data_IF_374476252718
#
_entry.id   IF_374476252718
#
_cell.length_a   1.000
_cell.length_b   1.000
_cell.length_c   1.000
_cell.angle_alpha   90.00
_cell.angle_beta   90.00
_cell.angle_gamma   90.00
#
_symmetry.space_group_name_H-M   'P 1'
#
loop_
_entity.id
_entity.type
_entity.pdbx_description
1 polymer ?
#
# COMPACT_ATOMS: atom_id res chain seq x y z
N UNK A 1 -9.49 6.98 5.42
CA UNK A 1 -8.59 6.78 4.44
C UNK A 1 -7.31 6.60 5.61
N UNK A 2 -6.68 5.36 5.65
CA UNK A 2 -5.79 4.73 6.60
C UNK A 2 -4.22 5.75 6.40
N UNK A 3 -3.86 5.93 7.52
CA UNK A 3 -2.70 6.64 7.63
C UNK A 3 -1.33 5.55 6.68
N UNK A 4 -0.68 6.34 6.21
CA UNK A 4 0.54 5.95 5.65
C UNK A 4 1.74 6.58 6.12
N UNK A 5 3.21 5.29 6.13
CA UNK A 5 4.31 5.93 6.54
C UNK A 5 4.61 6.55 5.52
N UNK A 6 5.15 8.23 5.50
CA UNK A 6 6.09 8.64 4.76
C UNK A 6 7.56 7.94 4.07
N UNK A 7 7.12 8.20 2.49
CA UNK A 7 8.57 7.44 1.54
C UNK A 7 9.56 8.50 1.69
N UNK A 8 9.56 9.69 2.54
CA UNK A 8 11.23 10.10 2.42
C UNK A 8 11.59 9.83 3.75
N UNK A 9 11.30 8.95 4.96
CA UNK A 9 11.28 8.87 5.92
C UNK A 9 11.73 7.25 5.57
N UNK A 10 12.96 7.08 6.70
CA UNK A 10 13.07 5.39 6.56
C UNK A 10 12.10 4.48 7.01
N UNK A 11 12.24 3.49 5.95
CA UNK A 11 10.67 2.33 6.18
C UNK A 11 11.14 1.09 6.77
N UNK A 12 12.40 1.33 7.47
CA UNK A 12 13.02 -0.04 8.02
C UNK A 12 13.50 0.42 9.29
N UNK A 13 13.86 0.09 10.54
CA UNK A 13 14.08 -0.13 11.97
C UNK A 13 15.73 -0.42 11.10
N UNK A 14 16.86 0.09 12.71
CA UNK A 14 18.00 -0.52 12.22
C UNK A 14 17.81 -1.48 12.62
N UNK A 15 18.86 -2.87 12.30
CA UNK A 15 19.30 -3.85 12.43
C UNK A 15 19.18 -4.69 13.98
N UNK A 16 20.05 -3.81 15.19
CA UNK A 16 20.23 -3.98 16.16
C UNK A 16 19.22 -2.71 16.98
N UNK A 17 18.17 -2.11 16.43
CA UNK A 17 17.72 -0.82 16.70
C UNK A 17 16.02 -1.33 17.38
N UNK A 18 15.77 -2.52 17.40
CA UNK A 18 14.45 -3.00 17.86
C UNK A 18 14.57 -4.24 19.06
N UNK A 19 13.57 -3.89 19.92
CA UNK A 19 13.40 -4.29 21.14
C UNK A 19 12.14 -4.19 21.59
N UNK A 20 11.69 -5.40 22.18
CA UNK A 20 9.90 -5.73 23.13
C UNK A 20 9.42 -7.02 22.95
N UNK A 21 8.35 -6.70 22.05
CA UNK A 21 7.75 -8.55 22.11
C UNK A 21 6.16 -8.59 22.48
N UNK A 22 5.53 -9.39 22.51
CA UNK A 22 3.99 -9.82 22.68
C UNK A 22 3.60 -9.72 24.23
N UNK A 23 2.41 -8.45 23.88
CA UNK A 23 1.84 -8.42 25.23
C UNK A 23 0.80 -9.32 26.02
N UNK A 24 0.77 -9.56 27.50
CA UNK A 24 -0.28 -10.45 27.84
C UNK A 24 -1.72 -9.37 27.61
N UNK A 25 -2.53 -9.92 27.06
CA UNK A 25 -4.05 -8.66 26.34
C UNK A 25 -4.89 -9.84 27.58
N UNK A 26 -4.58 -10.69 28.51
CA UNK A 26 -5.63 -11.39 29.44
C UNK A 26 -5.72 -10.51 30.13
N UNK A 27 -7.11 -10.64 30.19
CA UNK A 27 -7.74 -9.82 31.84
C UNK A 27 -7.55 -10.94 32.83
N UNK A 28 -6.90 -10.78 34.10
CA UNK A 28 -6.93 -12.32 35.47
C UNK A 28 -7.69 -11.16 36.54
N UNK A 29 -8.80 -12.14 36.90
CA UNK A 29 -9.75 -11.73 38.28
C UNK A 29 -8.65 -12.79 39.28
N UNK A 30 -8.33 -12.43 40.13
CA UNK A 30 -7.42 -12.89 41.50
C UNK A 30 -8.51 -12.85 42.52
N UNK A 31 -9.75 -13.55 42.63
CA UNK A 31 -10.23 -14.16 43.68
C UNK A 31 -9.92 -14.26 45.30
N UNK A 32 -11.11 -14.01 46.30
CA UNK A 32 -10.09 -13.93 47.70
C UNK A 32 -10.11 -15.15 47.92
N UNK A 33 -10.72 -16.66 47.61
CA UNK A 33 -10.93 -17.63 47.96
C UNK A 33 -10.66 -18.34 46.44
N UNK A 34 -9.73 -19.17 46.09
CA UNK A 34 -10.12 -19.94 44.84
C UNK A 34 -8.62 -19.64 44.01
N UNK A 35 -8.79 -20.56 42.83
CA UNK A 35 -8.05 -20.10 41.48
C UNK A 35 -8.19 -19.10 40.61
N UNK A 36 -7.27 -18.07 40.25
CA UNK A 36 -7.24 -17.04 39.04
C UNK A 36 -7.94 -17.65 38.18
N UNK A 37 -8.77 -16.46 37.39
CA UNK A 37 -9.68 -16.60 36.30
C UNK A 37 -8.87 -15.64 35.31
N UNK A 38 -8.43 -16.61 34.25
CA UNK A 38 -7.97 -15.76 33.20
C UNK A 38 -8.47 -15.55 32.08
N UNK A 39 -8.90 -14.34 30.77
CA UNK A 39 -9.87 -14.40 29.76
C UNK A 39 -9.26 -13.49 29.02
N UNK A 40 -8.49 -14.02 27.92
CA UNK A 40 -8.12 -12.60 26.80
C UNK A 40 -9.03 -12.20 26.63
N UNK A 41 -8.67 -10.38 25.96
CA UNK A 41 -9.90 -9.04 25.89
C UNK A 41 -9.60 -9.05 24.22
N UNK A 42 -8.51 -9.99 23.62
CA UNK A 42 -8.91 -9.76 22.29
C UNK A 42 -8.48 -11.12 21.79
N UNK A 43 -8.70 -11.13 20.57
CA UNK A 43 -8.35 -12.46 19.94
C UNK A 43 -7.33 -12.57 18.71
N UNK A 44 -6.44 -12.00 19.10
CA UNK A 44 -5.02 -11.99 18.76
C UNK A 44 -4.33 -11.46 19.24
N UNK A 45 -2.49 -11.54 19.64
CA UNK A 45 -1.71 -10.75 19.67
C UNK A 45 -1.43 -9.49 19.87
N UNK A 46 -1.39 -8.94 20.61
CA UNK A 46 -0.45 -7.34 20.39
C UNK A 46 0.73 -7.22 20.45
N UNK A 47 1.81 -7.15 19.91
CA UNK A 47 2.92 -6.82 20.08
C UNK A 47 3.80 -5.27 20.22
N UNK A 48 4.29 -5.04 21.57
CA UNK A 48 5.14 -3.45 21.65
C UNK A 48 6.05 -3.84 21.01
N UNK A 49 6.56 -2.72 20.78
CA UNK A 49 8.01 -3.10 20.31
C UNK A 49 8.52 -0.98 20.69
N UNK A 50 9.82 -1.06 20.36
CA UNK A 50 10.09 -0.07 20.62
C UNK A 50 11.63 -0.12 19.69
N UNK A 51 11.63 0.75 18.44
CA UNK A 51 11.88 0.85 17.31
C UNK A 51 12.99 2.23 16.85
N UNK A 52 14.27 1.78 16.58
CA UNK A 52 15.08 2.89 16.40
C UNK A 52 15.32 3.37 14.84
N UNK A 53 15.25 4.03 14.09
CA UNK A 53 15.26 4.48 13.07
C UNK A 53 16.09 5.13 12.71
N UNK A 54 16.88 4.49 11.71
CA UNK A 54 18.19 5.25 10.77
C UNK A 54 18.06 6.35 11.05
N UNK A 55 19.48 7.41 11.31
CA UNK A 55 20.65 9.25 10.90
C UNK A 55 19.05 9.55 10.29
N UNK A 56 18.72 10.63 10.32
CA UNK A 56 17.51 11.45 9.46
C UNK A 56 18.08 13.17 9.58
N UNK A 57 18.20 13.58 8.33
CA UNK A 57 18.18 15.16 8.38
C UNK A 57 16.69 15.52 9.24
N UNK A 58 17.07 17.09 9.14
CA UNK A 58 16.53 17.84 10.00
C UNK A 58 15.25 17.96 8.91
N UNK A 59 14.93 18.19 7.83
CA UNK A 59 14.11 17.58 6.74
C UNK A 59 12.94 16.48 6.53
N UNK A 60 13.79 15.34 6.85
CA UNK A 60 13.37 13.98 7.30
C UNK A 60 12.85 14.07 8.16
N UNK A 61 12.69 14.75 9.46
CA UNK A 61 12.48 14.52 10.67
C UNK A 61 11.09 15.95 10.91
N UNK A 62 11.46 17.20 10.35
CA UNK A 62 10.05 17.83 10.26
C UNK A 62 9.10 17.29 9.32
N UNK A 63 9.03 16.38 7.88
CA UNK A 63 8.65 15.48 7.35
C UNK A 63 7.36 14.33 8.43
N UNK A 64 8.66 13.89 9.27
CA UNK A 64 7.92 13.28 10.49
C UNK A 64 7.18 13.42 11.59
N UNK A 65 7.51 15.23 11.87
CA UNK A 65 6.82 15.64 12.94
C UNK A 65 5.46 15.99 12.38
N UNK A 66 5.15 16.77 10.74
CA UNK A 66 4.12 17.07 11.20
C UNK A 66 3.12 16.22 10.43
N UNK A 67 3.58 14.85 9.50
CA UNK A 67 2.81 13.78 9.32
C UNK A 67 2.38 13.02 10.99
N UNK A 68 3.27 13.11 12.04
CA UNK A 68 2.45 12.74 13.28
C UNK A 68 1.76 13.29 14.23
N UNK A 69 1.76 15.07 13.60
CA UNK A 69 1.18 15.94 14.05
C UNK A 69 -0.70 15.62 13.30
N UNK A 70 -0.71 15.38 12.35
CA UNK A 70 -1.81 15.72 11.52
C UNK A 70 -2.28 14.52 11.06
N UNK A 71 -1.34 13.26 10.29
CA UNK A 71 -2.03 11.85 10.11
C UNK A 71 -2.12 11.21 11.15
N UNK A 72 -1.90 11.03 12.08
CA UNK A 72 -1.85 9.98 12.96
C UNK A 72 -2.63 10.21 14.34
N UNK A 73 -3.34 11.70 14.28
CA UNK A 73 -3.79 12.18 15.25
C UNK A 73 -3.33 12.63 16.49
N UNK A 74 -1.93 12.56 16.40
CA UNK A 74 -1.22 12.67 17.62
C UNK A 74 -0.90 10.72 17.92
N UNK A 75 -0.82 9.92 17.26
CA UNK A 75 -0.45 8.88 17.76
C UNK A 75 -2.21 8.25 18.26
N UNK A 76 -2.90 8.65 18.36
CA UNK A 76 -4.59 8.01 18.23
C UNK A 76 -4.91 7.02 17.04
N UNK A 77 -4.38 7.37 16.13
CA UNK A 77 -4.90 7.06 14.90
C UNK A 77 -4.14 5.40 13.86
N UNK A 78 -4.48 4.31 13.42
CA UNK A 78 -3.68 3.39 13.03
C UNK A 78 -2.90 3.83 11.74
N UNK A 79 -1.95 3.01 11.67
CA UNK A 79 -1.24 3.35 10.15
C UNK A 79 -0.52 1.67 9.71
N UNK A 80 -0.10 1.89 8.48
CA UNK A 80 0.90 0.36 7.92
C UNK A 80 1.95 0.51 8.31
N UNK A 81 2.50 -0.42 8.89
CA UNK A 81 4.11 -0.30 9.07
C UNK A 81 4.48 -1.91 9.21
N UNK A 82 5.29 -2.41 8.55
CA UNK A 82 6.57 -3.76 8.53
C UNK A 82 6.89 -4.38 9.66
N UNK A 83 6.25 -5.28 10.12
CA UNK A 83 6.64 -5.65 11.65
C UNK A 83 7.87 -6.66 11.29
N UNK A 84 8.78 -5.48 12.53
CA UNK A 84 10.56 -5.55 12.94
C UNK A 84 11.04 -6.98 12.70
N UNK A 85 10.10 -7.86 13.47
CA UNK A 85 10.79 -9.33 13.81
C UNK A 85 10.23 -10.26 12.36
N UNK A 86 8.91 -9.96 11.97
CA UNK A 86 8.08 -10.88 11.11
C UNK A 86 8.64 -10.42 9.37
N UNK A 87 8.64 -8.89 9.17
CA UNK A 87 9.06 -8.57 7.74
C UNK A 87 7.61 -8.27 7.53
N UNK A 88 6.49 -8.42 7.89
CA UNK A 88 4.92 -8.68 7.16
C UNK A 88 4.60 -7.02 7.80
N UNK A 89 4.05 -6.15 6.63
CA UNK A 89 3.12 -5.52 6.43
C UNK A 89 2.17 -5.85 7.66
N UNK A 90 2.00 -4.68 8.47
CA UNK A 90 0.57 -5.14 9.52
C UNK A 90 0.30 -3.51 9.64
N UNK A 91 -1.51 -3.08 10.64
CA UNK A 91 -1.73 -2.08 11.52
C UNK A 91 -0.48 -1.81 12.34
N UNK A 92 -0.43 -0.83 12.48
CA UNK A 92 0.82 -0.45 13.96
C UNK A 92 -0.08 0.98 14.35
N UNK A 93 0.24 1.37 15.82
CA UNK A 93 0.01 2.10 16.29
C UNK A 93 1.02 2.89 17.33
N UNK A 94 0.57 4.04 17.30
CA UNK A 94 1.86 4.72 18.39
C UNK A 94 0.70 4.08 19.78
N UNK A 95 2.13 3.25 20.94
CA UNK A 95 2.06 2.67 22.27
C UNK A 95 2.06 4.01 22.92
N UNK A 96 0.73 3.62 24.15
CA UNK A 96 0.34 4.86 24.72
C UNK A 96 1.42 5.48 25.98
N UNK A 97 1.14 6.45 26.30
CA UNK A 97 2.86 6.73 26.97
C UNK A 97 3.79 8.21 26.30
N UNK A 98 5.09 7.56 26.28
CA UNK A 98 5.96 8.16 25.45
C UNK A 98 5.79 7.71 23.89
N UNK A 99 5.68 8.51 23.18
CA UNK A 99 5.69 7.99 21.68
C UNK A 99 6.18 7.24 20.77
N UNK A 100 7.80 8.72 21.32
CA UNK A 100 8.77 8.54 20.47
C UNK A 100 9.45 9.58 21.01
N UNK A 101 10.62 9.04 21.07
CA UNK A 101 12.04 10.17 21.53
C UNK A 101 13.23 10.43 20.86
N UNK A 102 13.83 11.61 21.00
CA UNK A 102 14.35 12.24 19.37
C UNK A 102 15.56 11.94 20.33
N UNK A 103 16.71 11.81 19.69
CA UNK A 103 18.33 12.19 20.13
C UNK A 103 18.31 12.63 19.04
N UNK A 104 19.45 14.40 19.18
CA UNK A 104 20.49 14.83 18.45
C UNK A 104 22.11 14.58 18.31
N UNK A 105 22.47 14.21 17.56
CA UNK A 105 23.60 14.30 17.10
C UNK A 105 24.65 15.30 15.68
N UNK A 106 25.26 16.31 15.95
CA UNK A 106 25.04 16.98 15.48
C UNK A 106 24.02 17.51 14.45
N UNK A 107 23.78 17.13 12.96
CA UNK A 107 22.88 17.92 12.36
C UNK A 107 22.10 16.66 12.34
N UNK A 108 22.65 15.40 12.79
CA UNK A 108 21.27 14.39 12.60
C UNK A 108 20.00 14.00 13.25
N UNK A 109 19.07 13.60 13.04
CA UNK A 109 18.31 13.00 14.09
C UNK A 109 18.32 11.73 14.24
N UNK A 110 18.02 11.04 15.52
CA UNK A 110 17.85 9.02 15.85
C UNK A 110 16.59 9.27 16.55
N UNK A 111 15.33 8.91 15.91
CA UNK A 111 13.72 8.79 16.30
C UNK A 111 13.81 7.50 17.04
N UNK A 112 13.39 7.13 18.00
CA UNK A 112 13.00 6.20 18.54
C UNK A 112 11.69 6.09 18.69
N UNK A 113 10.99 5.04 18.25
CA UNK A 113 9.66 5.05 18.02
C UNK A 113 9.18 4.05 19.00
N UNK A 114 7.87 3.75 20.10
CA UNK A 114 7.14 2.92 20.55
C UNK A 114 5.83 2.63 19.83
N UNK A 115 5.96 1.48 19.03
CA UNK A 115 4.67 0.74 18.77
C UNK A 115 3.96 -0.32 18.91
N UNK A 116 2.70 -0.26 18.64
CA UNK A 116 2.23 -1.14 18.91
C UNK A 116 1.62 -2.09 17.95
N UNK A 117 1.70 -3.07 17.83
CA UNK A 117 1.17 -3.40 16.63
C UNK A 117 0.07 -4.54 16.68
N UNK A 118 -1.42 -4.64 16.24
CA UNK A 118 -2.40 -4.33 16.03
C UNK A 118 -2.66 -6.55 15.64
N UNK A 119 -3.63 -6.81 16.06
CA UNK A 119 -3.79 -8.13 15.65
C UNK A 119 -4.38 -8.05 14.29
N UNK A 120 -4.44 -9.00 13.28
CA UNK A 120 -4.77 -9.29 12.04
C UNK A 120 -3.91 -9.46 11.50
N UNK A 121 -4.05 -9.02 9.61
CA UNK A 121 -3.16 -9.04 8.36
C UNK A 121 -3.81 -8.60 8.12
N UNK A 122 -3.55 -6.96 7.48
CA UNK A 122 -4.25 -6.31 6.60
C UNK A 122 -4.13 -7.70 4.77
N UNK A 123 -5.36 -7.37 4.65
CA UNK A 123 -5.84 -8.12 3.44
C UNK A 123 -4.55 -7.92 1.90
N UNK A 124 -4.58 -6.97 1.94
CA UNK A 124 -3.43 -6.30 0.84
C UNK A 124 -2.21 -6.59 1.31
N UNK A 125 -1.49 -6.76 2.61
CA UNK A 125 -0.79 -7.61 2.97
C UNK A 125 0.65 -8.35 1.79
N UNK A 126 0.22 -8.97 1.12
CA UNK A 126 1.11 -9.79 0.28
C UNK A 126 1.25 -8.64 -1.68
N UNK A 127 0.63 -7.84 -1.47
CA UNK A 127 0.77 -6.71 -2.86
C UNK A 127 1.80 -5.30 -2.40
N UNK A 128 2.45 -5.36 -0.80
CA UNK A 128 3.34 -4.00 -0.52
C UNK A 128 4.24 -5.08 -0.20
N UNK A 129 5.40 -4.23 -1.14
CA UNK A 129 6.77 -5.15 -1.63
C UNK A 129 7.91 -5.18 -0.46
N UNK A 130 8.46 -5.53 -0.15
CA UNK A 130 9.63 -5.98 0.87
C UNK A 130 10.33 -4.84 0.82
N UNK A 131 10.71 -4.13 2.17
CA UNK A 131 11.34 -3.15 2.55
C UNK A 131 10.45 -1.65 2.44
N UNK A 132 9.19 -2.04 2.39
CA UNK A 132 8.50 -0.63 2.11
C UNK A 132 7.47 -0.71 3.26
N UNK A 133 6.69 0.26 3.55
CA UNK A 133 5.92 0.38 4.20
C UNK A 133 4.48 1.29 3.89
N UNK A 134 4.11 1.30 2.88
CA UNK A 134 3.02 1.88 2.27
C UNK A 134 1.89 0.91 1.32
N UNK A 135 0.59 1.31 1.68
CA UNK A 135 -0.13 0.23 0.95
C UNK A 135 -0.55 0.61 -0.11
N UNK A 136 -0.74 0.03 -1.56
CA UNK A 136 -0.99 0.58 -2.44
C UNK A 136 -2.84 1.42 -2.25
N UNK A 137 -3.16 2.50 -2.85
CA UNK A 137 -4.71 2.94 -3.04
C UNK A 137 -5.85 1.94 -3.50
N UNK A 138 -4.94 1.19 -4.42
CA UNK A 138 -5.97 0.11 -5.34
C UNK A 138 -5.09 -1.09 -6.03
N UNK A 139 -6.00 -1.75 -5.49
CA UNK A 139 -5.55 -3.09 -6.20
C UNK A 139 -6.26 -4.02 -7.17
N UNK A 140 -6.03 -4.24 -8.53
CA UNK A 140 -6.97 -4.95 -9.36
C UNK A 140 -6.08 -6.04 -9.86
N UNK A 141 -6.34 -7.33 -9.18
CA UNK A 141 -5.75 -8.67 -9.39
C UNK A 141 -6.48 -9.77 -9.79
N UNK A 142 -6.75 -9.98 -11.12
CA UNK A 142 -7.24 -10.57 -12.12
C UNK A 142 -6.84 -11.77 -11.97
N UNK A 143 -6.46 -12.97 -11.58
CA UNK A 143 -5.99 -13.76 -11.36
C UNK A 143 -6.70 -14.32 -9.93
N UNK A 144 -6.91 -13.65 -9.11
CA UNK A 144 -7.76 -13.90 -7.65
C UNK A 144 -8.95 -13.48 -7.75
N UNK A 145 -9.35 -13.28 -8.72
CA UNK A 145 -10.91 -12.19 -8.69
C UNK A 145 -10.99 -11.09 -7.73
N UNK A 146 -9.90 -10.18 -7.55
CA UNK A 146 -9.35 -9.34 -6.42
C UNK A 146 -9.46 -7.80 -6.27
N UNK A 147 -10.41 -7.18 -6.14
CA UNK A 147 -10.55 -5.68 -6.20
C UNK A 147 -10.28 -5.29 -5.10
N UNK A 148 -10.01 -3.97 -4.98
CA UNK A 148 -9.95 -3.60 -3.53
C UNK A 148 -9.16 -1.94 -2.95
N UNK A 149 -9.39 -1.33 -2.42
CA UNK A 149 -8.66 -0.34 -1.62
C UNK A 149 -7.97 -0.08 -0.48
N UNK A 150 -7.86 0.59 -0.18
CA UNK A 150 -7.23 0.99 1.04
C UNK A 150 -8.45 0.48 2.97
N UNK A 151 -9.79 0.59 2.10
CA UNK A 151 -10.96 0.65 3.31
C UNK A 151 -11.27 -0.68 2.69
N UNK A 152 -11.11 -1.43 2.00
CA UNK A 152 -11.42 -3.26 1.80
C UNK A 152 -11.34 -3.88 0.20
N UNK A 153 -12.26 -4.70 0.39
CA UNK A 153 -11.73 -5.67 -1.06
C UNK A 153 -13.21 -6.21 -1.55
N UNK A 154 -13.68 -6.08 -2.55
CA UNK A 154 -14.61 -7.29 -3.61
C UNK A 154 -14.25 -7.90 -4.58
N UNK A 155 -14.81 -8.85 -4.93
CA UNK A 155 -14.92 -9.68 -6.53
C UNK A 155 -14.34 -8.57 -7.35
N UNK A 156 -13.45 -8.87 -8.21
CA UNK A 156 -13.75 -8.08 -9.33
C UNK A 156 -15.01 -8.37 -10.42
N UNK A 157 -15.70 -9.26 -10.27
CA UNK A 157 -17.20 -9.47 -11.12
C UNK A 157 -17.82 -8.15 -10.78
N UNK A 158 -17.93 -7.97 -9.12
CA UNK A 158 -18.68 -6.63 -8.42
C UNK A 158 -18.40 -5.41 -9.76
N UNK A 159 -16.94 -5.51 -9.77
CA UNK A 159 -16.69 -3.93 -10.55
C UNK A 159 -18.06 -3.63 -12.12
N UNK A 160 -17.85 -5.19 -12.87
CA UNK A 160 -18.63 -5.29 -14.25
C UNK A 160 -20.34 -4.26 -13.76
N UNK A 161 -20.46 -5.07 -13.18
CA UNK A 161 -21.94 -4.43 -12.38
C UNK A 161 -21.79 -3.17 -12.32
N UNK A 162 -21.05 -2.51 -11.21
CA UNK A 162 -21.06 -1.13 -10.91
C UNK A 162 -20.95 -0.20 -12.00
N UNK A 163 -19.98 -0.41 -12.81
CA UNK A 163 -19.65 -0.21 -14.26
C UNK A 163 -20.89 0.19 -15.16
N UNK A 164 -21.24 -0.69 -15.59
CA UNK A 164 -22.47 -0.84 -16.15
C UNK A 164 -23.57 -0.02 -15.93
N UNK A 165 -23.60 0.09 -14.26
CA UNK A 165 -24.59 1.31 -13.89
C UNK A 165 -24.42 2.62 -13.86
N UNK A 166 -23.17 2.86 -14.03
CA UNK A 166 -22.78 4.32 -14.48
C UNK A 166 -22.99 5.40 -15.85
N UNK A 167 -23.47 4.06 -16.75
CA UNK A 167 -23.72 4.48 -18.05
C UNK A 167 -24.90 5.09 -18.46
N UNK A 168 -24.88 6.52 -18.24
CA UNK A 168 -25.78 7.63 -19.32
C UNK A 168 -24.85 7.83 -20.04
N UNK A 169 -25.61 7.65 -21.42
CA UNK A 169 -25.05 7.92 -22.37
C UNK A 169 -24.43 9.64 -22.57
N UNK A 170 -23.21 9.44 -22.87
CA UNK A 170 -22.48 11.19 -23.16
C UNK A 170 -23.23 11.45 -24.14
N UNK A 171 -23.70 13.06 -23.74
CA UNK A 171 -24.56 13.73 -24.77
C UNK A 171 -23.68 14.14 -26.27
N UNK A 172 -23.86 14.14 -27.54
CA UNK A 172 -23.35 13.89 -28.81
C UNK A 172 -22.23 15.04 -28.90
N UNK A 173 -22.20 15.94 -28.43
CA UNK A 173 -21.20 17.00 -28.69
C UNK A 173 -19.82 17.07 -28.44
N UNK A 174 -19.62 16.18 -27.98
CA UNK A 174 -18.32 15.86 -27.48
C UNK A 174 -17.00 15.24 -28.60
N UNK A 175 -18.05 14.52 -29.39
CA UNK A 175 -17.13 13.98 -30.40
C UNK A 175 -16.39 12.57 -29.99
N UNK A 176 -17.23 12.05 -29.70
CA UNK A 176 -16.73 10.17 -29.05
C UNK A 176 -17.90 9.46 -29.26
N UNK A 177 -18.09 8.90 -30.40
CA UNK A 177 -18.85 7.56 -30.70
C UNK A 177 -18.02 6.67 -29.98
N UNK A 178 -19.03 5.73 -28.99
CA UNK A 178 -18.21 3.75 -28.84
C UNK A 178 -19.11 3.49 -29.83
N UNK A 179 -18.32 2.61 -31.07
CA UNK A 179 -18.71 1.55 -31.65
C UNK A 179 -19.18 0.47 -30.92
N UNK A 180 -20.34 -0.44 -31.39
CA UNK A 180 -20.40 -1.60 -30.72
C UNK A 180 -19.45 -2.86 -30.61
N UNK A 181 -18.72 -3.11 -31.70
CA UNK A 181 -17.87 -3.49 -32.24
C UNK A 181 -16.22 -3.65 -31.63
N UNK A 182 -15.90 -2.68 -30.87
CA UNK A 182 -14.78 -2.11 -30.31
C UNK A 182 -14.95 -1.70 -28.86
N UNK A 183 -13.93 -2.55 -28.18
CA UNK A 183 -14.23 -2.70 -26.56
C UNK A 183 -13.94 -1.51 -25.92
N UNK A 184 -14.92 -1.29 -24.68
CA UNK A 184 -15.21 -0.32 -23.96
C UNK A 184 -14.28 0.72 -23.54
N UNK A 185 -14.33 2.03 -23.73
CA UNK A 185 -13.69 3.40 -23.27
C UNK A 185 -14.41 3.84 -22.28
N UNK A 186 -13.44 4.16 -20.93
CA UNK A 186 -13.62 4.37 -19.98
C UNK A 186 -12.66 5.44 -19.84
N UNK A 187 -13.46 6.99 -18.91
CA UNK A 187 -12.18 8.18 -17.93
C UNK A 187 -12.90 8.03 -16.84
N UNK A 188 -11.63 8.27 -16.13
CA UNK A 188 -12.46 8.97 -14.67
C UNK A 188 -11.70 10.29 -14.63
N UNK A 189 -13.08 11.04 -14.94
CA UNK A 189 -12.57 12.54 -15.03
C UNK A 189 -13.08 13.30 -13.62
N UNK A 190 -13.54 13.16 -12.61
CA UNK A 190 -13.65 13.86 -11.71
C UNK A 190 -13.40 13.78 -10.22
N UNK A 191 -13.27 12.61 -9.87
CA UNK A 191 -13.34 11.87 -8.64
C UNK A 191 -11.39 11.97 -7.97
N UNK A 192 -10.44 12.54 -8.12
CA UNK A 192 -9.37 12.62 -7.92
C UNK A 192 -9.64 14.18 -7.39
N UNK A 193 -9.14 14.76 -6.48
CA UNK A 193 -9.33 16.28 -6.48
C UNK A 193 -8.07 16.92 -7.02
N UNK A 194 -7.35 16.84 -7.35
CA UNK A 194 -6.31 17.40 -8.39
C UNK A 194 -5.74 16.13 -9.85
N UNK A 195 -5.62 16.08 -10.79
CA UNK A 195 -5.00 15.18 -11.90
C UNK A 195 -6.26 14.20 -12.17
N UNK A 196 -6.87 14.16 -13.74
CA UNK A 196 -7.34 12.78 -14.31
C UNK A 196 -7.06 11.79 -14.63
N UNK A 197 -7.83 10.83 -15.42
CA UNK A 197 -7.80 9.57 -15.62
C UNK A 197 -8.05 9.15 -16.72
N UNK A 198 -7.30 8.02 -17.29
CA UNK A 198 -7.32 7.58 -18.73
C UNK A 198 -7.55 5.78 -18.49
N UNK A 199 -8.47 5.63 -19.07
CA UNK A 199 -9.16 3.65 -19.01
C UNK A 199 -8.50 2.93 -20.49
N UNK A 200 -9.15 1.71 -20.17
CA UNK A 200 -8.64 0.81 -21.34
C UNK A 200 -9.02 -0.67 -21.02
N UNK A 201 -9.55 -1.45 -21.98
CA UNK A 201 -10.57 -2.65 -22.17
C UNK A 201 -9.97 -3.67 -22.88
N UNK A 202 -9.98 -5.24 -22.88
CA UNK A 202 -9.31 -6.33 -23.19
C UNK A 202 -10.36 -7.12 -23.55
N UNK A 203 -11.25 -7.50 -24.88
CA UNK A 203 -11.62 -8.17 -25.76
C UNK A 203 -11.35 -9.22 -26.52
N UNK A 204 -11.41 -10.67 -26.13
CA UNK A 204 -10.40 -11.87 -27.17
C UNK A 204 -10.72 -13.09 -26.68
N UNK A 205 -11.23 -13.82 -26.64
CA UNK A 205 -11.20 -15.19 -26.12
C UNK A 205 -10.45 -16.10 -27.09
N UNK A 206 -9.65 -17.00 -26.37
CA UNK A 206 -8.80 -17.49 -26.53
C UNK A 206 -8.79 -18.07 -28.58
N UNK A 207 -7.33 -17.62 -28.43
CA UNK A 207 -6.72 -17.16 -29.83
C UNK A 207 -6.69 -16.07 -30.53
N UNK A 208 -5.85 -15.01 -30.71
CA UNK A 208 -5.23 -14.64 -31.73
C UNK A 208 -5.08 -12.92 -31.57
N UNK A 209 -5.41 -12.60 -30.32
CA UNK A 209 -4.61 -11.22 -30.09
C UNK A 209 -5.70 -10.14 -30.37
N UNK A 210 -6.06 -9.35 -29.31
CA UNK A 210 -6.78 -7.88 -29.62
C UNK A 210 -6.44 -7.74 -28.25
N UNK A 211 -5.89 -6.54 -27.87
CA UNK A 211 -5.92 -5.58 -26.23
C UNK A 211 -5.19 -4.37 -26.33
N UNK A 212 -5.89 -3.73 -25.43
CA UNK A 212 -5.52 -2.27 -25.09
C UNK A 212 -4.78 -1.75 -24.13
N UNK A 213 -4.29 -0.61 -23.53
CA UNK A 213 -2.95 -0.03 -22.71
C UNK A 213 -3.15 1.08 -22.53
N UNK A 214 -3.56 1.56 -21.35
CA UNK A 214 -4.15 3.58 -20.84
C UNK A 214 -3.49 3.35 -19.58
N UNK A 215 -2.97 4.28 -19.11
CA UNK A 215 -3.10 5.17 -17.57
C UNK A 215 -2.71 6.55 -17.93
N UNK A 216 -3.31 7.77 -16.82
CA UNK A 216 -2.73 9.14 -16.69
C UNK A 216 -2.60 9.59 -15.36
N UNK A 217 -1.64 10.74 -15.22
CA UNK A 217 -1.34 11.55 -14.16
C UNK A 217 -1.20 13.16 -15.01
N UNK A 218 -0.91 13.88 -14.01
CA UNK A 218 -0.56 15.22 -13.73
C UNK A 218 -0.18 16.06 -12.38
N UNK A 219 0.51 17.29 -12.50
CA UNK A 219 1.28 17.84 -13.09
C UNK A 219 2.93 17.58 -12.46
N UNK A 220 3.14 16.37 -11.40
CA UNK A 220 4.39 16.23 -10.95
C UNK A 220 4.76 15.24 -10.81
N UNK A 221 4.79 14.63 -12.10
CA UNK A 221 5.63 13.55 -12.79
C UNK A 221 5.56 11.96 -12.05
N UNK A 222 4.47 11.69 -11.48
CA UNK A 222 4.17 9.94 -11.98
C UNK A 222 4.03 9.36 -13.52
N UNK A 223 4.41 8.59 -14.01
CA UNK A 223 4.06 7.79 -14.99
C UNK A 223 4.06 6.49 -14.87
N UNK A 224 2.58 5.91 -15.38
CA UNK A 224 2.94 3.98 -15.40
C UNK A 224 2.59 4.09 -16.54
N UNK A 225 2.25 2.81 -17.72
CA UNK A 225 1.68 2.33 -18.35
C UNK A 225 1.97 1.13 -18.60
N UNK A 226 1.45 -0.22 -19.76
CA UNK A 226 1.51 -1.28 -19.78
C UNK A 226 0.43 -2.02 -21.17
N UNK A 227 1.24 -2.56 -22.15
CA UNK A 227 1.14 -2.20 -23.41
C UNK A 227 -0.01 -3.62 -23.67
N UNK A 228 -0.05 -4.02 -24.84
CA UNK A 228 -0.89 -5.31 -25.77
C UNK A 228 0.22 -5.65 -26.33
N UNK A 229 0.30 -6.40 -27.64
CA UNK A 229 1.27 -7.55 -28.09
C UNK A 229 2.40 -6.93 -28.68
N UNK A 230 3.04 -5.57 -28.38
CA UNK A 230 4.32 -5.71 -28.41
C UNK A 230 5.22 -5.55 -26.87
N UNK A 231 4.91 -6.15 -25.70
CA UNK A 231 5.46 -5.75 -24.69
C UNK A 231 6.65 -6.30 -24.71
N UNK A 232 7.00 -7.21 -25.81
CA UNK A 232 8.18 -7.88 -25.66
C UNK A 232 9.56 -6.51 -26.33
N UNK A 233 9.25 -5.25 -26.15
CA UNK A 233 9.62 -4.39 -26.63
C UNK A 233 10.36 -3.44 -25.48
N UNK A 234 9.46 -3.93 -23.92
CA UNK A 234 9.70 -2.71 -22.95
C UNK A 234 10.55 -3.23 -22.06
N UNK A 235 11.52 -2.44 -21.85
CA UNK A 235 12.63 -2.78 -20.34
C UNK A 235 11.44 -3.26 -19.03
N UNK A 236 11.29 -3.98 -19.03
CA UNK A 236 11.14 -4.38 -17.44
C UNK A 236 11.38 -3.65 -16.30
N UNK A 237 12.26 -3.42 -16.50
CA UNK A 237 13.34 -2.94 -15.37
C UNK A 237 12.81 -1.64 -14.61
N UNK A 238 12.14 -0.35 -15.80
CA UNK A 238 10.69 0.47 -15.69
C UNK A 238 9.88 0.28 -15.21
N UNK A 239 9.43 -0.96 -14.48
CA UNK A 239 7.32 -0.93 -14.36
C UNK A 239 7.66 -2.02 -13.20
N UNK A 240 7.70 -1.95 -11.76
CA UNK A 240 7.68 -3.07 -11.14
C UNK A 240 6.62 -2.92 -10.48
N UNK A 241 5.22 -2.71 -11.20
CA UNK A 241 3.91 -2.68 -10.16
C UNK A 241 3.24 -3.38 -11.14
N UNK A 242 3.89 -3.86 -12.24
CA UNK A 242 2.94 -4.69 -13.18
C UNK A 242 3.25 -6.37 -13.47
N UNK A 243 2.31 -7.29 -13.18
CA UNK A 243 2.95 -8.67 -13.19
C UNK A 243 2.20 -9.10 -14.65
N UNK A 244 2.96 -9.60 -15.11
CA UNK A 244 2.74 -10.45 -16.40
C UNK A 244 2.73 -12.37 -16.21
N UNK A 245 2.15 -12.99 -16.87
CA UNK A 245 2.57 -14.40 -17.08
C UNK A 245 3.03 -14.32 -18.33
N UNK A 246 3.30 -15.94 -18.69
CA UNK A 246 3.92 -16.11 -19.61
C UNK A 246 3.54 -15.79 -21.45
N UNK A 247 2.08 -15.29 -21.31
CA UNK A 247 1.30 -15.14 -22.56
C UNK A 247 1.11 -13.44 -22.55
N UNK A 248 2.44 -12.34 -21.91
CA UNK A 248 2.10 -11.36 -21.72
C UNK A 248 0.94 -10.14 -21.40
N UNK A 249 0.22 -10.85 -21.07
CA UNK A 249 -1.52 -11.23 -19.96
C UNK A 249 -0.61 -10.32 -18.87
N UNK A 250 -1.66 -9.02 -18.29
CA UNK A 250 -1.30 -8.30 -17.26
C UNK A 250 -2.61 -8.97 -16.17
N UNK A 251 -1.73 -9.74 -15.25
CA UNK A 251 -2.28 -10.60 -14.24
C UNK A 251 -2.44 -9.63 -13.12
N UNK A 252 -1.82 -8.24 -12.72
CA UNK A 252 -2.54 -7.71 -11.59
C UNK A 252 -2.04 -6.05 -12.20
N UNK A 253 -2.73 -5.03 -11.20
CA UNK A 253 -2.07 -3.57 -11.60
C UNK A 253 -2.19 -2.91 -9.60
N UNK A 254 -0.90 -2.67 -9.00
CA UNK A 254 -0.57 -1.85 -8.23
C UNK A 254 -0.71 -0.29 -8.10
N UNK A 255 -1.12 0.51 -7.94
CA UNK A 255 -1.28 1.48 -7.54
C UNK A 255 -0.71 2.38 -6.48
N UNK A 256 -0.07 3.14 -6.24
CA UNK A 256 0.79 3.85 -4.46
C UNK A 256 0.54 5.22 -4.79
N UNK A 257 0.46 5.82 -3.69
CA UNK A 257 -0.06 7.14 -3.02
C UNK A 257 1.20 7.77 -3.48
N UNK A 258 2.68 7.81 -3.50
CA UNK A 258 3.46 8.33 -3.66
C UNK A 258 5.09 7.55 -4.98
N UNK A 259 5.75 8.08 -5.56
CA UNK A 259 6.89 7.79 -6.03
C UNK A 259 7.49 6.64 -5.78
N UNK A 260 7.86 5.97 -5.46
CA UNK A 260 8.61 4.76 -4.95
C UNK A 260 10.21 5.39 -4.92
N UNK A 261 11.30 5.64 -4.47
CA UNK A 261 12.46 6.02 -5.20
C UNK A 261 13.09 4.66 -5.93
N UNK A 262 13.60 5.13 -7.01
CA UNK A 262 14.59 3.97 -8.16
C UNK A 262 15.09 3.29 -7.52
N UNK A 263 16.01 3.18 -6.48
CA UNK A 263 16.80 2.26 -5.66
C UNK A 263 15.76 0.97 -4.83
N UNK A 264 14.54 1.63 -4.40
CA UNK A 264 13.30 0.35 -4.02
C UNK A 264 13.08 -0.36 -4.88
N UNK A 265 12.62 0.34 -6.36
CA UNK A 265 11.86 -0.18 -7.27
C UNK A 265 13.22 -1.25 -7.74
N UNK A 266 14.06 -1.00 -8.17
CA UNK A 266 15.47 -1.83 -8.75
C UNK A 266 15.65 -3.29 -7.42
N UNK A 267 15.57 -3.23 -6.74
CA UNK A 267 15.39 -3.96 -5.62
C UNK A 267 14.06 -4.60 -5.64
N UNK A 268 12.80 -4.40 -5.84
CA UNK A 268 11.39 -4.47 -6.44
C UNK A 268 11.56 -6.00 -7.30
N UNK A 269 12.10 -5.22 -8.87
CA UNK A 269 12.07 -5.83 -9.46
C UNK A 269 12.48 -7.30 -9.55
N UNK A 270 14.40 -7.08 -8.61
CA UNK A 270 15.20 -8.39 -8.91
C UNK A 270 14.84 -9.40 -7.91
N UNK A 271 13.33 -9.17 -7.16
CA UNK A 271 13.58 -10.35 -6.05
C UNK A 271 14.68 -10.27 -4.92
N UNK A 272 15.90 -9.65 -5.22
CA UNK A 272 17.22 -9.58 -4.23
C UNK A 272 16.72 -8.53 -3.39
N UNK A 273 16.43 -8.37 -2.08
CA UNK A 273 16.62 -7.91 -1.07
C UNK A 273 17.44 -8.57 -0.06
N UNK A 274 18.88 -9.15 -0.39
CA UNK A 274 19.56 -9.05 0.35
C UNK A 274 20.49 -7.76 0.75
N UNK A 275 20.34 -7.06 2.01
CA UNK A 275 20.82 -6.03 2.74
C UNK A 275 22.44 -6.37 2.51
N UNK A 276 23.71 -5.67 2.45
CA UNK A 276 25.12 -5.48 2.98
C UNK A 276 24.76 -4.20 3.55
#
# INVERSE_FOLDING_TARGET
MTAYWPISIPQCAMYDGVSGGPQDVRATFEPAVGDAISRPRMTGAVSVYQISLPAMELAEFEVFDDWFAEQTGRGSTAFVWRDPVRGNPRSAKFSPGEVYAVQRRGKWRFVTLKLSFLPGSLWYAGYIPSGVSIPPVMIADFANDLYGTDTGSMATAVLSDLFALTGDPVDDETGLTLDEDDGAVMVFGDWMPEAGTLVVTLSGAAAGGDGVAVVSFDASDALVYVAGALAATLDRAAMPYLTFEEAETVVSVLIYPERLPAQKCAAMATGDLVFQ
#
